data_IF_832933425072
#
_entry.id   IF_832933425072
#
_cell.length_a   1.000
_cell.length_b   1.000
_cell.length_c   1.000
_cell.angle_alpha   90.00
_cell.angle_beta   90.00
_cell.angle_gamma   90.00
#
_symmetry.space_group_name_H-M   'P 1'
#
loop_
_entity.id
_entity.type
_entity.pdbx_description
1 polymer ?
#
# COMPACT_ATOMS: atom_id res chain seq x y z
N UNK A 1 -42.27 28.65 -44.93
CA UNK A 1 -42.92 29.57 -44.72
C UNK A 1 -43.81 28.95 -43.76
N UNK A 2 -43.35 28.23 -42.32
CA UNK A 2 -44.05 28.01 -40.85
C UNK A 2 -43.04 27.87 -39.54
N UNK A 3 -43.83 28.32 -38.82
CA UNK A 3 -43.16 28.83 -37.63
C UNK A 3 -42.83 27.67 -36.70
N UNK A 4 -41.80 28.73 -36.22
CA UNK A 4 -41.43 27.80 -34.60
C UNK A 4 -42.16 26.31 -33.91
N UNK A 5 -41.05 26.04 -33.26
CA UNK A 5 -41.02 25.25 -31.81
C UNK A 5 -39.68 24.97 -31.24
N UNK A 6 -39.30 25.90 -30.29
CA UNK A 6 -38.19 25.92 -29.23
C UNK A 6 -38.75 24.68 -28.62
N UNK A 7 -37.91 23.75 -28.40
CA UNK A 7 -38.19 22.98 -27.24
C UNK A 7 -36.44 22.38 -27.00
N UNK A 8 -36.09 23.55 -25.95
CA UNK A 8 -34.88 23.01 -25.38
C UNK A 8 -35.12 21.65 -24.27
N UNK A 9 -34.93 20.74 -24.61
CA UNK A 9 -34.41 19.69 -23.69
C UNK A 9 -33.15 19.66 -23.16
N UNK A 10 -32.79 20.41 -21.87
CA UNK A 10 -31.86 20.44 -21.15
C UNK A 10 -31.83 19.14 -20.67
N UNK A 11 -30.97 17.89 -20.98
CA UNK A 11 -30.41 16.60 -20.66
C UNK A 11 -29.52 16.73 -19.57
N UNK A 12 -29.61 16.97 -18.30
CA UNK A 12 -28.81 17.01 -17.37
C UNK A 12 -28.48 15.75 -16.98
N UNK A 13 -27.56 15.51 -17.80
CA UNK A 13 -27.00 14.23 -17.55
C UNK A 13 -26.34 14.09 -16.33
N UNK A 14 -26.61 13.27 -14.94
CA UNK A 14 -26.17 13.20 -13.40
C UNK A 14 -25.01 13.15 -13.93
N UNK A 15 -24.18 14.49 -12.70
CA UNK A 15 -22.72 14.12 -12.00
C UNK A 15 -22.59 12.61 -11.80
N UNK A 16 -21.51 11.71 -12.89
CA UNK A 16 -20.95 10.71 -12.68
C UNK A 16 -20.28 10.90 -11.23
N UNK A 17 -20.60 10.21 -9.95
CA UNK A 17 -20.37 10.11 -8.69
C UNK A 17 -19.08 9.39 -9.43
N UNK A 18 -17.83 10.08 -9.61
CA UNK A 18 -16.62 9.12 -9.51
C UNK A 18 -16.87 9.44 -8.05
N UNK A 19 -17.17 7.63 -7.78
CA UNK A 19 -16.75 7.20 -6.26
C UNK A 19 -14.85 7.33 -6.32
N UNK A 20 -14.57 7.95 -5.74
CA UNK A 20 -13.03 7.86 -5.59
C UNK A 20 -12.98 7.47 -4.07
N UNK A 21 -13.04 5.93 -4.34
CA UNK A 21 -12.07 5.22 -3.79
C UNK A 21 -11.03 5.50 -3.43
N UNK A 22 -10.72 5.76 -2.03
CA UNK A 22 -9.33 6.57 -1.57
C UNK A 22 -9.24 5.06 -0.94
N UNK A 23 -8.12 4.33 -1.79
CA UNK A 23 -7.34 3.57 -1.04
C UNK A 23 -7.53 3.55 0.22
N UNK A 24 -7.78 3.17 1.40
CA UNK A 24 -7.36 3.02 2.57
C UNK A 24 -5.60 3.33 3.13
N UNK A 25 -4.95 4.51 2.61
CA UNK A 25 -3.74 5.20 2.50
C UNK A 25 -3.99 5.50 4.38
N UNK A 26 -2.62 5.72 5.24
CA UNK A 26 -2.55 6.21 5.96
C UNK A 26 -2.88 5.23 7.25
N UNK A 27 -1.70 5.92 8.57
CA UNK A 27 -1.46 4.81 9.59
C UNK A 27 -3.00 4.32 10.65
N UNK A 28 -4.18 4.60 9.99
CA UNK A 28 -5.61 4.09 10.39
C UNK A 28 -5.40 2.51 9.96
N UNK A 29 -4.62 2.17 8.39
CA UNK A 29 -5.00 1.06 8.34
C UNK A 29 -4.31 0.00 8.60
N UNK A 30 -2.90 0.50 9.02
CA UNK A 30 -1.93 -0.22 9.96
C UNK A 30 -2.31 -0.60 10.77
N UNK A 31 -3.01 0.27 11.94
CA UNK A 31 -3.47 0.49 13.17
C UNK A 31 -4.61 -0.59 12.95
N UNK A 32 -5.17 -0.86 11.94
CA UNK A 32 -6.37 -1.58 12.16
C UNK A 32 -6.10 -3.23 12.13
N UNK A 33 -4.70 -3.07 10.96
CA UNK A 33 -4.41 -4.29 10.51
C UNK A 33 -3.54 -5.13 11.76
N UNK A 34 -2.80 -4.60 12.79
CA UNK A 34 -2.46 -4.85 14.14
C UNK A 34 -3.29 -5.06 15.11
N UNK A 35 -4.88 -4.40 15.32
CA UNK A 35 -6.08 -4.54 16.24
C UNK A 35 -6.70 -6.02 15.59
N UNK A 36 -6.45 -5.67 14.34
CA UNK A 36 -7.90 -7.00 13.94
C UNK A 36 -7.35 -8.20 13.87
N UNK A 37 -5.91 -8.51 13.80
CA UNK A 37 -5.03 -10.16 13.29
C UNK A 37 -3.80 -10.10 14.64
N UNK A 38 -4.37 -11.11 15.63
CA UNK A 38 -3.07 -11.45 16.56
C UNK A 38 -2.11 -12.11 15.84
N UNK A 39 -1.59 -12.63 14.81
CA UNK A 39 -0.60 -13.17 14.55
C UNK A 39 0.09 -11.73 14.08
N UNK A 40 -0.45 -10.85 13.43
CA UNK A 40 0.33 -9.50 12.69
C UNK A 40 0.56 -8.73 14.43
N UNK A 41 -0.28 -8.65 15.56
CA UNK A 41 0.41 -7.96 16.55
C UNK A 41 1.13 -8.65 17.46
N UNK A 42 1.22 -9.94 17.56
CA UNK A 42 2.25 -10.78 17.92
C UNK A 42 3.59 -10.24 17.32
N UNK A 43 3.94 -10.30 15.99
CA UNK A 43 5.21 -9.85 14.80
C UNK A 43 5.58 -8.71 15.15
N UNK A 44 4.53 -7.97 14.82
CA UNK A 44 5.22 -6.29 15.52
C UNK A 44 5.49 -6.13 16.59
N UNK A 45 5.06 -6.80 17.65
CA UNK A 45 5.79 -6.77 19.24
C UNK A 45 7.17 -7.59 19.22
N UNK A 46 6.70 -8.49 18.88
CA UNK A 46 8.22 -9.93 18.99
C UNK A 46 9.00 -8.66 17.88
N UNK A 47 9.23 -8.36 16.72
CA UNK A 47 10.08 -7.69 16.13
C UNK A 47 10.89 -6.80 16.83
N UNK A 48 12.14 -6.36 16.53
CA UNK A 48 12.95 -5.54 17.09
C UNK A 48 13.81 -4.86 15.94
N UNK A 49 13.69 -3.91 15.49
CA UNK A 49 15.06 -3.55 13.73
C UNK A 49 16.11 -3.16 14.63
N UNK A 50 17.12 -3.78 14.25
CA UNK A 50 18.75 -3.30 14.61
C UNK A 50 18.90 -1.73 14.07
N UNK A 51 19.68 -1.02 14.98
CA UNK A 51 20.11 0.43 14.21
C UNK A 51 20.71 0.62 12.76
N UNK A 52 21.07 -0.15 12.64
CA UNK A 52 21.22 -0.32 10.88
C UNK A 52 19.82 -0.50 10.17
N UNK A 53 19.16 -1.08 10.62
CA UNK A 53 17.89 -1.26 9.55
C UNK A 53 17.23 0.06 9.71
N UNK A 54 17.27 0.35 10.86
CA UNK A 54 16.71 2.10 11.28
C UNK A 54 17.07 2.78 9.97
N UNK A 55 18.32 3.04 10.18
CA UNK A 55 19.54 3.88 9.31
C UNK A 55 18.84 3.54 8.43
N UNK A 56 19.12 2.49 7.76
CA UNK A 56 18.61 2.19 6.14
C UNK A 56 17.53 2.57 5.74
N UNK A 57 16.41 2.56 6.32
CA UNK A 57 15.49 2.68 6.38
C UNK A 57 15.15 4.32 5.88
N UNK A 58 15.84 5.48 6.52
CA UNK A 58 15.83 6.56 5.36
C UNK A 58 16.32 7.04 4.67
N UNK A 59 16.90 6.02 3.87
CA UNK A 59 16.95 5.88 2.28
C UNK A 59 15.67 6.39 1.51
N UNK A 60 14.56 5.68 2.09
CA UNK A 60 12.94 5.72 1.78
C UNK A 60 12.68 7.22 1.95
N UNK A 61 13.45 8.15 2.47
CA UNK A 61 12.93 9.71 2.46
C UNK A 61 12.27 10.13 1.01
N UNK A 62 10.82 10.83 0.85
CA UNK A 62 10.55 10.99 0.09
C UNK A 62 9.82 10.61 -1.20
N UNK A 63 10.11 9.53 -0.59
CA UNK A 63 9.49 7.82 -1.76
C UNK A 63 8.02 7.31 -0.93
N UNK A 64 7.49 7.12 -2.37
CA UNK A 64 6.35 6.25 -2.04
C UNK A 64 6.32 4.71 -1.67
N UNK A 65 5.52 4.25 -1.03
CA UNK A 65 5.01 2.74 -0.44
C UNK A 65 3.79 2.51 -0.66
N UNK A 66 3.92 1.72 -1.55
CA UNK A 66 2.59 0.65 -2.12
C UNK A 66 2.99 -0.59 -1.24
N UNK A 67 2.30 -1.16 -0.38
CA UNK A 67 2.06 -2.28 -0.03
C UNK A 67 0.71 -3.70 -0.32
N UNK A 68 1.28 -4.20 -1.43
CA UNK A 68 0.07 -5.23 -1.26
C UNK A 68 -0.09 -6.69 -0.84
N UNK A 69 -1.50 -6.91 0.13
CA UNK A 69 -1.51 -7.74 1.14
C UNK A 69 -2.54 -8.68 1.12
N UNK A 70 -2.10 -9.99 1.90
CA UNK A 70 -3.65 -10.65 2.10
C UNK A 70 -3.02 -10.96 3.43
N UNK A 71 -4.64 -10.31 4.64
CA UNK A 71 -4.25 -10.87 5.94
C UNK A 71 -4.50 -12.37 6.11
N UNK A 72 -4.80 -13.11 5.15
CA UNK A 72 -5.22 -14.61 5.52
C UNK A 72 -3.44 -15.19 4.93
N UNK A 73 -2.27 -14.40 4.43
CA UNK A 73 -1.39 -14.92 4.06
C UNK A 73 -0.01 -14.68 5.03
N UNK A 74 0.53 -15.84 5.20
CA UNK A 74 1.43 -16.49 6.37
C UNK A 74 2.65 -15.17 6.57
N UNK A 75 3.54 -14.69 5.14
CA UNK A 75 4.11 -13.86 4.62
C UNK A 75 3.94 -12.86 4.95
N UNK A 76 2.50 -12.31 4.67
CA UNK A 76 1.76 -11.25 4.67
C UNK A 76 2.34 -10.86 6.18
N UNK A 77 1.24 -11.93 7.24
CA UNK A 77 1.32 -11.90 8.64
C UNK A 77 3.30 -11.95 9.56
N UNK A 78 4.00 -11.86 8.44
CA UNK A 78 5.38 -12.52 9.32
C UNK A 78 5.99 -10.91 9.03
N UNK A 79 5.81 -10.28 7.06
CA UNK A 79 6.67 -9.35 7.31
C UNK A 79 5.77 -7.35 7.28
N UNK A 80 4.44 -7.56 7.04
CA UNK A 80 3.76 -6.09 7.42
C UNK A 80 4.00 -5.93 8.79
N UNK A 81 3.97 -6.59 9.78
CA UNK A 81 3.67 -5.98 10.63
C UNK A 81 5.42 -5.31 11.03
N UNK A 82 6.38 -6.14 10.69
CA UNK A 82 7.54 -5.73 10.90
C UNK A 82 7.97 -4.23 9.87
N UNK A 83 7.41 -4.04 8.61
CA UNK A 83 7.42 -3.20 7.76
C UNK A 83 6.52 -1.92 8.55
N UNK A 84 5.53 -2.03 9.17
CA UNK A 84 4.67 -0.83 10.14
C UNK A 84 5.89 -0.63 11.37
N UNK A 85 6.57 -1.58 12.16
CA UNK A 85 7.59 -1.56 12.98
C UNK A 85 9.06 -0.91 12.70
N UNK A 86 9.09 -0.72 11.37
CA UNK A 86 10.39 0.12 10.78
C UNK A 86 9.99 1.20 10.46
N UNK A 87 8.96 1.55 9.98
CA UNK A 87 7.88 2.68 9.99
C UNK A 87 8.15 3.56 11.21
N UNK A 88 7.69 2.96 12.51
CA UNK A 88 7.39 3.99 13.45
C UNK A 88 8.72 4.15 14.26
N UNK A 89 9.72 3.55 14.14
CA UNK A 89 10.74 3.57 14.67
C UNK A 89 11.89 4.21 13.96
N UNK A 90 11.69 4.25 12.66
CA UNK A 90 12.70 4.91 11.58
C UNK A 90 12.43 6.23 11.77
N UNK A 91 11.17 6.25 11.71
CA UNK A 91 10.26 7.86 11.64
C UNK A 91 10.73 8.71 10.20
N UNK A 92 10.85 7.60 9.20
CA UNK A 92 11.40 8.04 7.51
C UNK A 92 9.93 8.54 7.02
N UNK A 93 10.47 9.90 6.65
CA UNK A 93 9.26 10.91 6.12
C UNK A 93 8.73 10.48 4.47
N UNK A 94 8.32 9.30 4.47
CA UNK A 94 7.43 9.25 3.20
C UNK A 94 6.64 10.26 2.61
N UNK A 95 6.91 10.36 1.25
CA UNK A 95 5.89 11.47 0.48
C UNK A 95 4.28 10.68 0.50
N UNK A 96 4.21 9.26 0.42
CA UNK A 96 3.04 8.30 0.63
C UNK A 96 3.02 7.21 0.92
N UNK A 97 2.07 6.76 1.88
CA UNK A 97 1.80 5.32 1.61
C UNK A 97 1.01 4.60 1.86
N UNK A 98 0.61 3.60 1.00
CA UNK A 98 -0.79 2.56 0.57
C UNK A 98 -0.80 1.57 0.77
N UNK A 99 -1.92 1.27 1.66
CA UNK A 99 -1.94 -0.46 1.43
C UNK A 99 -3.51 -0.69 1.12
N UNK A 100 -2.73 -2.11 0.64
CA UNK A 100 -4.21 -2.79 -0.75
C UNK A 100 -3.91 -4.12 0.37
N UNK A 101 -5.32 -4.74 0.97
CA UNK A 101 -5.89 -6.04 0.78
C UNK A 101 -6.35 -6.77 -0.29
N UNK A 102 -5.52 -7.62 -0.34
CA UNK A 102 -6.44 -8.24 -1.78
C UNK A 102 -7.13 -10.04 -0.91
N UNK A 103 -8.32 -10.23 -1.65
CA UNK A 103 -8.59 -11.35 -1.94
C UNK A 103 -7.75 -12.71 -1.70
N UNK A 104 -8.20 -14.15 -1.27
CA UNK A 104 -7.43 -15.58 -2.04
C UNK A 104 -6.81 -14.94 -3.28
N UNK A 105 -8.19 -14.35 -4.43
CA UNK A 105 -7.64 -15.13 -5.17
C UNK A 105 -6.79 -13.62 -6.31
N UNK A 106 -5.95 -12.44 -4.86
CA UNK A 106 -5.28 -11.72 -5.00
C UNK A 106 -5.82 -10.21 -6.30
N UNK A 107 -7.22 -10.33 -5.69
CA UNK A 107 -7.62 -8.78 -6.05
C UNK A 107 -8.11 -8.07 -4.99
N UNK A 108 -8.06 -7.08 -5.09
CA UNK A 108 -8.64 -5.90 -4.60
C UNK A 108 -10.04 -5.40 -5.36
N UNK A 109 -11.10 -4.72 -5.08
CA UNK A 109 -12.20 -3.94 -5.84
C UNK A 109 -11.17 -2.96 -6.91
N UNK A 110 -10.27 -1.68 -6.20
CA UNK A 110 -9.73 -1.15 -7.17
C UNK A 110 -9.14 -1.03 -8.21
N UNK A 111 -8.82 -2.70 -8.34
CA UNK A 111 -7.90 -3.33 -9.30
C UNK A 111 -6.34 -3.10 -9.35
N UNK A 112 -6.00 -2.25 -8.04
CA UNK A 112 -4.63 -1.54 -7.65
C UNK A 112 -3.87 -3.33 -7.63
N UNK A 113 -3.73 -4.53 -7.65
CA UNK A 113 -3.39 -5.00 -7.54
C UNK A 113 -3.00 -5.69 -8.72
N UNK A 114 -3.88 -5.84 -9.69
CA UNK A 114 -3.93 -5.95 -11.48
C UNK A 114 -2.82 -4.98 -11.77
N UNK A 115 -3.07 -3.98 -11.70
CA UNK A 115 -2.40 -2.72 -12.40
C UNK A 115 -0.98 -2.58 -11.51
N UNK A 116 -0.53 -3.41 -10.62
CA UNK A 116 0.86 -3.82 -10.02
C UNK A 116 1.44 -5.18 -10.25
N UNK A 117 0.77 -5.87 -11.07
CA UNK A 117 1.21 -7.18 -11.36
C UNK A 117 0.60 -8.03 -10.14
N UNK A 118 0.33 -8.33 -9.09
CA UNK A 118 0.60 -9.36 -7.90
C UNK A 118 0.68 -10.40 -8.14
N UNK A 119 1.24 -11.04 -8.17
CA UNK A 119 1.59 -12.53 -8.27
C UNK A 119 1.78 -13.29 -6.56
N UNK A 120 2.12 -12.30 -5.72
CA UNK A 120 2.00 -12.97 -4.40
C UNK A 120 2.03 -11.48 -2.90
N UNK A 121 1.86 -12.22 -2.06
CA UNK A 121 1.43 -11.35 -1.20
C UNK A 121 2.55 -11.89 -0.06
N UNK A 122 3.32 -10.54 0.73
CA UNK A 122 2.84 -9.64 0.47
C UNK A 122 4.03 -8.63 -0.24
N UNK A 123 3.61 -7.97 -1.34
CA UNK A 123 4.76 -7.53 -2.21
C UNK A 123 4.80 -5.56 -1.55
N UNK A 124 5.82 -5.51 -1.50
CA UNK A 124 6.83 -4.17 -1.37
C UNK A 124 7.07 -3.49 -2.16
N UNK A 125 6.07 -2.14 -2.40
CA UNK A 125 6.40 -1.17 -4.42
C UNK A 125 7.42 -0.10 -3.58
N UNK A 126 8.74 0.71 -4.04
CA UNK A 126 8.88 1.54 -3.71
C UNK A 126 8.83 2.46 -5.19
N UNK A 127 7.91 3.31 -4.82
CA UNK A 127 8.23 4.39 -5.99
C UNK A 127 8.93 5.97 -5.86
N UNK A 128 9.34 6.20 -6.61
CA UNK A 128 9.84 7.70 -6.89
C UNK A 128 8.85 8.54 -7.86
N UNK A 129 8.61 9.45 -7.85
CA UNK A 129 7.57 10.54 -8.70
C UNK A 129 7.07 9.42 -9.62
N UNK A 130 6.48 8.42 -8.56
CA UNK A 130 5.14 7.39 -9.69
C UNK A 130 5.69 6.35 -10.20
N UNK A 131 7.17 6.47 -10.56
CA UNK A 131 8.14 5.12 -11.19
C UNK A 131 8.17 4.15 -10.08
N UNK A 132 7.72 2.63 -10.65
CA UNK A 132 8.77 1.87 -9.39
C UNK A 132 10.07 1.73 -9.82
N UNK A 133 10.62 2.03 -8.04
CA UNK A 133 12.35 1.87 -8.11
C UNK A 133 12.66 0.67 -7.54
N UNK A 134 11.78 0.15 -7.13
CA UNK A 134 12.34 -1.39 -6.01
C UNK A 134 11.02 -2.22 -5.66
N UNK A 135 11.27 -3.20 -5.56
CA UNK A 135 10.22 -4.24 -5.52
C UNK A 135 11.04 -5.22 -4.75
N UNK A 136 10.06 -5.43 -3.40
CA UNK A 136 10.44 -7.25 -2.07
C UNK A 136 9.14 -7.89 -2.43
N UNK A 137 9.01 -8.82 -2.69
CA UNK A 137 8.17 -9.75 -3.14
C UNK A 137 8.04 -10.75 -1.60
N UNK A 138 7.01 -11.67 -1.28
CA UNK A 138 6.87 -12.13 -0.07
C UNK A 138 8.07 -11.94 1.20
N UNK A 139 9.45 -12.82 0.92
CA UNK A 139 10.51 -12.80 2.26
C UNK A 139 11.74 -11.83 1.51
N UNK A 140 12.37 -11.07 2.61
CA UNK A 140 13.48 -10.60 2.26
C UNK A 140 14.48 -11.64 2.01
N UNK A 141 15.30 -11.22 0.82
CA UNK A 141 16.47 -12.22 1.15
C UNK A 141 17.00 -11.99 1.80
N UNK A 142 17.51 -10.79 2.79
CA UNK A 142 18.47 -10.14 4.21
C UNK A 142 17.59 -9.75 4.90
N UNK A 143 17.40 -8.60 5.98
CA UNK A 143 16.72 -7.80 6.85
C UNK A 143 15.96 -6.78 5.47
N UNK A 144 14.22 -7.15 5.71
CA UNK A 144 13.38 -6.07 5.01
C UNK A 144 14.07 -4.92 5.05
N UNK A 145 14.56 -4.21 5.57
CA UNK A 145 15.49 -2.48 5.17
C UNK A 145 15.66 -2.77 4.31
N UNK A 146 17.04 -3.84 4.27
CA UNK A 146 18.42 -3.75 3.27
C UNK A 146 17.59 -4.30 1.76
N UNK A 147 16.47 -4.90 2.17
CA UNK A 147 15.54 -5.02 0.42
C UNK A 147 15.20 -4.34 0.43
N UNK A 148 14.06 -3.53 0.99
CA UNK A 148 13.25 -2.66 0.95
C UNK A 148 14.48 -1.24 0.08
N UNK A 149 15.76 -1.07 0.43
CA UNK A 149 16.61 0.03 0.49
C UNK A 149 17.30 -0.25 -0.55
N UNK A 150 17.51 -1.44 -1.29
CA UNK A 150 18.18 -1.76 -2.03
C UNK A 150 18.54 -1.05 -3.57
N UNK A 151 19.66 -0.59 -3.76
CA UNK A 151 19.77 0.48 -5.12
C UNK A 151 19.72 2.20 -4.82
N UNK A 152 19.13 1.86 -3.59
CA UNK A 152 18.71 3.59 -2.85
C UNK A 152 19.64 4.48 -2.23
#
# INVERSE_FOLDING_TARGET
>A
MLKQLILLFILTLPLAANATFKPHSDAVTAKRLLSEHDKFAKQYQTFSPTPQDIALMQKLAGKELLVLLGSWCHDSAREVPRLIKLLDESKVELSKITFVTVGYDKRDEAGIALAHDLQYTPTFIIKHNGVEVNRVVEKPSGTLAQDLTLGL
#
